data_IF_449620247085
#
_entry.id   IF_449620247085
#
_cell.length_a   1.000
_cell.length_b   1.000
_cell.length_c   1.000
_cell.angle_alpha   90.00
_cell.angle_beta   90.00
_cell.angle_gamma   90.00
#
_symmetry.space_group_name_H-M   'P 1'
#
loop_
_entity.id
_entity.type
_entity.pdbx_description
1 polymer ?
#
# COMPACT_ATOMS: atom_id res chain seq x y z
N UNK A 1 -0.57 0.22 -2.64
CA UNK A 1 -0.20 -0.86 -3.01
C UNK A 1 -1.01 -1.00 -3.99
N UNK A 2 -0.20 -1.68 -5.34
CA UNK A 2 -1.19 -1.95 -6.72
C UNK A 2 -1.16 -3.36 -6.97
N UNK A 3 -1.59 -3.85 -7.24
CA UNK A 3 -1.55 -5.37 -7.60
C UNK A 3 -0.47 -5.63 -9.44
N UNK A 4 0.40 -5.91 -9.27
CA UNK A 4 1.55 -5.32 -10.70
C UNK A 4 1.06 -7.06 -11.38
N UNK A 5 1.11 -7.21 -12.48
CA UNK A 5 0.99 -8.05 -13.56
C UNK A 5 1.39 -7.81 -14.71
N UNK A 6 2.14 -9.18 -15.70
CA UNK A 6 2.90 -8.79 -16.75
C UNK A 6 1.92 -10.28 -17.41
N UNK A 7 1.73 -9.78 -18.28
CA UNK A 7 0.28 -10.90 -18.94
C UNK A 7 0.66 -10.26 -20.36
N UNK A 8 1.06 -10.88 -21.07
CA UNK A 8 1.44 -10.69 -22.77
C UNK A 8 0.18 -10.49 -23.53
N UNK A 9 0.20 -9.48 -23.78
CA UNK A 9 -1.05 -9.25 -25.19
C UNK A 9 -2.56 -8.32 -24.54
N UNK A 10 -1.90 -8.62 -23.20
CA UNK A 10 -3.40 -7.85 -22.36
C UNK A 10 -3.11 -6.36 -22.24
N UNK A 11 -3.87 -5.55 -22.88
CA UNK A 11 -3.04 -4.12 -21.87
C UNK A 11 -3.92 -3.37 -21.22
N UNK A 12 -5.13 -4.22 -20.62
CA UNK A 12 -5.83 -3.41 -19.03
C UNK A 12 -6.21 -4.68 -18.71
N UNK A 13 -6.28 -4.90 -17.16
CA UNK A 13 -6.62 -5.97 -16.29
C UNK A 13 -7.75 -5.30 -15.49
N UNK A 14 -8.96 -5.95 -14.98
CA UNK A 14 -9.66 -5.48 -13.89
C UNK A 14 -9.80 -6.50 -12.89
N UNK A 15 -9.35 -6.73 -11.69
CA UNK A 15 -9.85 -7.50 -10.79
C UNK A 15 -10.62 -7.36 -9.60
N UNK A 16 -10.98 -8.00 -8.91
CA UNK A 16 -11.92 -7.85 -7.08
C UNK A 16 -11.10 -8.11 -6.45
N UNK A 17 -11.10 -7.76 -5.50
CA UNK A 17 -10.12 -8.30 -4.08
C UNK A 17 -10.49 -10.31 -3.55
N UNK A 18 -11.61 -10.73 -3.84
CA UNK A 18 -12.10 -11.68 -3.50
C UNK A 18 -11.19 -12.80 -4.72
N UNK A 19 -11.05 -11.92 -6.88
CA UNK A 19 -10.09 -12.90 -7.26
C UNK A 19 -9.07 -12.84 -6.47
N UNK A 20 -8.40 -11.71 -6.33
CA UNK A 20 -6.80 -12.35 -5.73
C UNK A 20 -6.52 -12.57 -4.58
N UNK A 21 -7.39 -12.70 -3.66
CA UNK A 21 -7.32 -13.61 -2.70
C UNK A 21 -7.38 -14.60 -2.68
N UNK A 22 -7.96 -15.49 -3.92
CA UNK A 22 -8.53 -16.79 -4.62
C UNK A 22 -6.98 -17.05 -5.15
N UNK A 23 -6.29 -16.16 -6.17
CA UNK A 23 -4.87 -16.66 -6.54
C UNK A 23 -4.13 -16.71 -5.66
N UNK A 24 -3.66 -16.32 -4.61
CA UNK A 24 -2.91 -15.82 -3.92
C UNK A 24 -3.11 -17.34 -2.75
N UNK A 25 -4.27 -17.71 -2.30
CA UNK A 25 -4.77 -19.30 -1.86
C UNK A 25 -4.82 -20.23 -2.96
N UNK A 26 -3.96 -20.03 -4.18
CA UNK A 26 -4.19 -21.31 -4.91
C UNK A 26 -5.27 -21.96 -5.75
N UNK A 27 -6.29 -21.29 -5.41
CA UNK A 27 -7.62 -21.66 -6.06
C UNK A 27 -8.02 -21.02 -7.15
N UNK A 28 -7.64 -19.94 -7.70
CA UNK A 28 -7.83 -19.70 -9.11
C UNK A 28 -5.97 -19.72 -9.45
N UNK A 29 -5.97 -20.28 -10.52
CA UNK A 29 -4.51 -21.02 -11.41
C UNK A 29 -4.07 -20.43 -12.22
N UNK A 30 -5.17 -20.00 -13.20
CA UNK A 30 -4.71 -19.68 -14.74
C UNK A 30 -5.88 -18.38 -14.89
N UNK A 31 -4.98 -17.80 -15.95
CA UNK A 31 -5.47 -16.46 -15.90
C UNK A 31 -6.76 -16.18 -17.00
N UNK A 32 -7.22 -17.15 -18.10
CA UNK A 32 -8.51 -17.63 -18.26
C UNK A 32 -9.84 -17.72 -17.42
N UNK A 33 -9.41 -18.17 -15.88
CA UNK A 33 -10.33 -18.61 -15.18
C UNK A 33 -11.78 -17.73 -15.52
N UNK A 34 -12.70 -18.34 -15.16
CA UNK A 34 -13.73 -17.49 -15.53
C UNK A 34 -14.27 -16.52 -14.28
N UNK A 35 -13.73 -16.38 -13.32
CA UNK A 35 -14.03 -15.48 -12.29
C UNK A 35 -13.11 -13.98 -13.06
N UNK A 36 -12.23 -14.24 -13.29
CA UNK A 36 -10.90 -13.19 -14.32
C UNK A 36 -11.74 -12.93 -15.06
N UNK A 37 -11.94 -13.53 -16.33
CA UNK A 37 -12.83 -13.47 -17.47
C UNK A 37 -13.92 -12.89 -17.30
N UNK A 38 -14.93 -13.06 -16.37
CA UNK A 38 -16.02 -12.45 -15.72
C UNK A 38 -16.25 -10.94 -15.75
N UNK A 39 -14.81 -10.26 -15.10
CA UNK A 39 -14.41 -9.23 -14.74
C UNK A 39 -14.09 -8.18 -16.00
N UNK A 40 -13.61 -8.77 -17.22
CA UNK A 40 -12.84 -8.59 -18.04
C UNK A 40 -13.38 -8.71 -19.62
N UNK A 41 -14.83 -8.90 -19.97
CA UNK A 41 -15.75 -9.54 -21.32
C UNK A 41 -15.07 -9.13 -22.49
N UNK A 42 -14.45 -7.96 -22.41
CA UNK A 42 -13.64 -7.67 -23.85
C UNK A 42 -12.39 -7.96 -24.08
N UNK A 43 -11.63 -8.68 -23.01
CA UNK A 43 -10.42 -9.12 -23.31
C UNK A 43 -10.08 -11.19 -23.39
N UNK A 44 -9.11 -11.65 -24.44
CA UNK A 44 -9.10 -12.56 -24.06
C UNK A 44 -7.95 -13.02 -23.65
N UNK A 45 -8.30 -13.52 -22.49
CA UNK A 45 -7.82 -13.91 -21.41
C UNK A 45 -6.79 -15.73 -21.45
N UNK A 46 -5.36 -15.14 -21.53
CA UNK A 46 -4.67 -16.50 -22.22
C UNK A 46 -5.08 -18.06 -21.35
N UNK A 47 -4.91 -18.70 -21.62
CA UNK A 47 -4.45 -20.10 -20.98
C UNK A 47 -3.37 -20.48 -20.41
N UNK A 48 -2.97 -19.87 -19.75
CA UNK A 48 -1.97 -19.90 -19.05
C UNK A 48 -1.94 -19.62 -17.30
N UNK A 49 -0.75 -20.71 -16.52
CA UNK A 49 -0.66 -20.26 -15.21
C UNK A 49 -0.30 -19.12 -14.30
N UNK A 50 -0.93 -18.64 -13.41
CA UNK A 50 -0.66 -17.40 -12.84
C UNK A 50 0.69 -17.79 -11.69
N UNK A 51 1.51 -17.04 -11.76
CA UNK A 51 2.68 -16.98 -11.31
C UNK A 51 2.51 -16.26 -9.63
N UNK A 52 1.98 -16.13 -9.31
CA UNK A 52 2.03 -15.59 -8.12
C UNK A 52 2.95 -14.95 -7.16
N UNK A 53 3.93 -13.97 -6.90
CA UNK A 53 4.83 -13.48 -6.17
C UNK A 53 4.80 -12.70 -5.27
N UNK A 54 5.31 -13.29 -3.82
CA UNK A 54 4.86 -12.52 -2.37
C UNK A 54 6.29 -11.95 -2.39
N UNK A 55 6.48 -11.22 -0.73
CA UNK A 55 7.87 -10.76 0.02
C UNK A 55 8.35 -12.13 0.76
N UNK A 56 9.81 -11.58 0.50
CA UNK A 56 10.53 -12.96 1.11
C UNK A 56 10.19 -12.36 2.54
N UNK A 57 10.64 -10.87 3.15
CA UNK A 57 11.24 -10.23 4.26
C UNK A 57 10.03 -9.38 4.66
N UNK A 58 9.94 -9.65 6.56
CA UNK A 58 9.08 -8.85 6.97
C UNK A 58 8.64 -7.54 6.34
N UNK A 59 7.46 -7.08 6.27
CA UNK A 59 6.98 -6.23 4.87
C UNK A 59 5.63 -5.37 5.28
N UNK A 60 5.63 -4.18 5.43
CA UNK A 60 4.63 -3.51 5.85
C UNK A 60 3.51 -3.28 4.24
N UNK A 61 4.12 -3.33 3.40
CA UNK A 61 3.76 -3.59 2.02
C UNK A 61 2.84 -4.90 2.16
N UNK A 62 3.17 -6.18 2.48
CA UNK A 62 2.48 -7.29 3.13
C UNK A 62 1.42 -6.89 3.56
N UNK A 63 1.77 -6.43 5.28
CA UNK A 63 0.46 -6.40 6.23
C UNK A 63 -0.59 -5.29 5.57
N UNK A 64 -0.09 -4.67 4.51
CA UNK A 64 -1.55 -3.79 4.20
C UNK A 64 -2.08 -4.81 3.17
N UNK A 65 -1.36 -5.56 1.98
CA UNK A 65 -2.32 -6.37 0.70
C UNK A 65 -2.95 -7.18 1.76
N UNK A 66 -2.28 -8.02 2.77
CA UNK A 66 -3.23 -8.94 3.72
C UNK A 66 -3.80 -8.45 4.14
N UNK A 67 -4.23 -6.99 5.01
CA UNK A 67 -5.14 -6.56 5.61
C UNK A 67 -6.28 -6.23 4.68
N UNK A 68 -6.15 -5.19 3.47
CA UNK A 68 -7.11 -5.54 2.06
C UNK A 68 -7.92 -7.02 1.95
N UNK A 69 -6.74 -7.90 1.41
CA UNK A 69 -7.62 -9.16 1.57
C UNK A 69 -8.21 -9.94 2.25
N UNK A 70 -7.78 -9.97 3.93
CA UNK A 70 -8.87 -10.29 5.43
C UNK A 70 -10.29 -9.16 5.43
N UNK A 71 -10.15 -8.62 4.68
CA UNK A 71 -11.45 -7.16 5.07
C UNK A 71 -12.37 -7.94 3.46
N UNK A 72 -11.75 -8.80 2.65
CA UNK A 72 -12.71 -8.61 1.51
C UNK A 72 -13.03 -10.05 1.64
N UNK A 73 -12.46 -11.34 1.77
CA UNK A 73 -12.24 -12.52 1.80
C UNK A 73 -12.25 -13.21 3.00
N UNK A 74 -13.36 -13.39 3.58
CA UNK A 74 -13.76 -14.74 4.79
C UNK A 74 -12.59 -15.57 4.52
N UNK A 75 -12.59 -16.96 3.78
CA UNK A 75 -12.11 -17.49 3.85
C UNK A 75 -10.09 -17.23 3.88
N UNK A 76 -9.80 -16.22 3.20
CA UNK A 76 -8.09 -16.27 3.49
C UNK A 76 -8.22 -15.21 5.00
N UNK A 77 -9.24 -14.47 5.44
CA UNK A 77 -8.81 -13.80 6.90
C UNK A 77 -9.08 -15.41 8.15
N UNK A 78 -9.75 -16.12 7.77
CA UNK A 78 -9.67 -17.63 8.49
C UNK A 78 -8.44 -18.46 8.34
N UNK A 79 -8.09 -18.43 7.18
CA UNK A 79 -6.83 -19.49 7.20
C UNK A 79 -5.59 -18.68 7.29
N UNK A 80 -5.09 -17.45 6.41
CA UNK A 80 -4.12 -17.05 6.24
C UNK A 80 -4.10 -15.47 6.97
N UNK A 81 -4.86 -15.13 7.48
CA UNK A 81 -4.88 -13.66 7.79
C UNK A 81 -4.73 -12.15 7.74
N UNK A 82 -3.90 -11.85 8.50
CA UNK A 82 -3.10 -10.35 8.39
C UNK A 82 -1.72 -10.23 8.99
N UNK A 83 -0.64 -9.92 8.03
CA UNK A 83 0.48 -9.91 8.90
C UNK A 83 1.79 -9.46 7.86
N UNK A 84 2.94 -8.85 8.43
CA UNK A 84 4.09 -8.44 7.56
C UNK A 84 4.59 -9.68 6.87
N UNK A 85 4.16 -10.56 7.38
CA UNK A 85 4.32 -11.80 7.11
C UNK A 85 3.52 -12.99 7.30
N UNK A 86 2.89 -13.96 6.19
CA UNK A 86 1.74 -14.98 6.27
C UNK A 86 2.38 -16.25 5.70
N UNK A 87 2.13 -17.36 5.72
CA UNK A 87 2.38 -18.58 5.14
C UNK A 87 1.22 -18.64 3.51
N UNK A 88 2.08 -18.14 2.50
CA UNK A 88 1.56 -17.94 1.64
C UNK A 88 1.64 -19.48 0.98
N UNK A 89 0.53 -20.16 0.88
CA UNK A 89 0.57 -21.86 0.05
C UNK A 89 1.19 -21.71 -1.12
N UNK A 90 1.05 -20.72 -2.33
CA UNK A 90 1.53 -20.80 -3.87
C UNK A 90 2.48 -19.15 -3.93
N UNK A 91 3.21 -19.42 -4.71
CA UNK A 91 3.79 -18.21 -5.39
C UNK A 91 5.37 -18.30 -5.18
N UNK A 92 6.17 -17.42 -5.40
CA UNK A 92 7.73 -17.24 -5.73
C UNK A 92 7.96 -16.05 -4.83
N UNK A 93 8.84 -15.65 -3.74
CA UNK A 93 9.40 -15.10 -2.55
C UNK A 93 10.11 -14.60 -3.79
N UNK A 94 10.20 -12.92 -2.84
CA UNK A 94 11.09 -12.44 -3.60
C UNK A 94 11.50 -11.06 -2.33
N UNK A 95 12.66 -10.19 -2.37
CA UNK A 95 13.06 -9.17 -1.09
C UNK A 95 12.94 -7.96 -2.06
N UNK A 96 11.93 -7.10 -1.10
CA UNK A 96 11.86 -6.09 -0.85
C UNK A 96 10.77 -6.00 -1.81
N UNK A 97 10.29 -4.40 -2.50
CA UNK A 97 9.54 -4.00 -3.52
C UNK A 97 10.23 -3.99 -4.72
N UNK A 98 11.39 -3.86 -5.00
CA UNK A 98 12.64 -3.95 -5.85
C UNK A 98 12.37 -5.77 -6.21
N UNK A 99 12.45 -6.34 -5.35
CA UNK A 99 12.64 -7.59 -5.75
C UNK A 99 11.63 -8.39 -6.41
N UNK A 100 9.98 -8.23 -6.44
CA UNK A 100 9.36 -8.53 -6.36
C UNK A 100 8.36 -7.74 -7.86
N UNK A 101 8.84 -6.54 -7.88
CA UNK A 101 8.68 -5.50 -8.95
C UNK A 101 9.56 -6.28 -10.27
N UNK A 102 10.67 -6.20 -10.24
CA UNK A 102 12.01 -6.97 -10.91
C UNK A 102 11.34 -8.64 -11.54
N UNK A 103 10.67 -9.27 -10.84
CA UNK A 103 10.27 -10.84 -10.81
C UNK A 103 9.24 -10.75 -11.94
N UNK A 104 8.10 -9.79 -11.27
CA UNK A 104 6.91 -9.20 -12.07
C UNK A 104 7.19 -8.74 -13.48
N UNK A 105 8.27 -8.04 -13.77
CA UNK A 105 8.81 -7.51 -15.00
C UNK A 105 9.14 -8.20 -15.62
N UNK A 106 10.12 -9.35 -15.25
CA UNK A 106 10.66 -10.29 -16.29
C UNK A 106 10.19 -11.85 -16.17
N UNK A 107 9.17 -11.87 -15.60
CA UNK A 107 8.07 -12.86 -15.31
C UNK A 107 7.27 -13.12 -16.55
N UNK A 108 6.83 -13.19 -17.23
CA UNK A 108 5.30 -13.44 -17.92
C UNK A 108 4.60 -14.75 -17.37
N UNK A 109 3.32 -14.08 -17.54
CA UNK A 109 2.13 -14.64 -16.79
C UNK A 109 2.11 -14.22 -14.56
N UNK A 110 3.24 -13.79 -14.79
CA UNK A 110 3.75 -13.31 -12.88
C UNK A 110 2.06 -12.35 -12.74
N UNK A 111 2.05 -12.21 -11.29
CA UNK A 111 1.15 -11.27 -10.41
C UNK A 111 2.25 -10.91 -9.31
N UNK A 112 2.11 -10.12 -8.58
CA UNK A 112 2.58 -9.63 -7.77
C UNK A 112 1.97 -8.08 -6.96
N UNK A 113 2.21 -8.16 -5.62
CA UNK A 113 1.13 -6.77 -5.03
C UNK A 113 3.08 -5.72 -4.61
N UNK A 114 2.94 -4.40 -4.71
CA UNK A 114 4.24 -3.75 -4.69
C UNK A 114 3.33 -2.86 -4.65
N UNK A 115 4.35 -1.52 -3.86
CA UNK A 115 4.42 0.11 -4.20
C UNK A 115 3.82 0.74 -5.37
N UNK A 116 3.04 1.56 -5.32
CA UNK A 116 2.66 2.27 -6.84
C UNK A 116 3.86 3.10 -7.45
N UNK A 117 4.41 3.64 -6.59
CA UNK A 117 5.75 3.97 -7.07
C UNK A 117 6.48 3.82 -7.92
N UNK A 118 6.38 2.19 -7.32
CA UNK A 118 7.25 0.98 -8.62
C UNK A 118 6.51 0.64 -9.79
N UNK A 119 5.89 0.91 -9.75
CA UNK A 119 4.68 0.78 -10.88
C UNK A 119 4.89 1.68 -11.56
N UNK A 120 4.78 2.99 -11.55
CA UNK A 120 4.64 3.83 -12.05
C UNK A 120 6.16 4.48 -12.61
N UNK A 121 7.26 4.39 -11.77
CA UNK A 121 8.17 4.37 -12.31
C UNK A 121 9.12 3.76 -13.13
N UNK A 122 8.97 2.72 -13.12
CA UNK A 122 9.32 1.24 -14.09
C UNK A 122 8.52 0.77 -15.29
N UNK A 123 7.12 1.66 -15.05
CA UNK A 123 5.68 1.44 -16.12
C UNK A 123 5.71 -0.17 -16.05
N UNK A 124 5.23 -0.53 -15.06
CA UNK A 124 5.07 -2.25 -15.04
C UNK A 124 3.31 -2.26 -14.77
N UNK A 125 3.02 -2.74 -15.72
CA UNK A 125 1.57 -3.00 -15.47
C UNK A 125 1.16 -3.37 -14.70
N UNK A 126 -0.14 -3.18 -14.19
CA UNK A 126 -0.87 -3.18 -13.08
C UNK A 126 -2.41 -3.03 -12.92
N UNK A 127 -3.27 -3.85 -12.24
CA UNK A 127 -4.41 -4.07 -12.50
C UNK A 127 -5.47 -2.74 -11.93
N UNK A 128 -6.34 -2.06 -13.04
CA UNK A 128 -8.07 -1.62 -11.87
C UNK A 128 -8.67 -2.55 -11.02
N UNK A 129 -8.75 -2.10 -9.55
CA UNK A 129 -9.43 -2.62 -9.01
C UNK A 129 -10.98 -2.68 -8.56
N UNK A 130 -11.81 -3.26 -8.32
CA UNK A 130 -13.03 -3.39 -7.80
C UNK A 130 -12.86 -2.81 -5.83
N UNK A 131 -13.43 -1.60 -5.98
CA UNK A 131 -13.42 -0.80 -5.11
C UNK A 131 -14.83 -1.13 -3.54
N UNK A 132 -14.80 -0.88 -2.24
CA UNK A 132 -15.87 -1.00 -1.60
C UNK A 132 -17.30 -1.06 -1.81
N UNK A 133 -17.54 0.03 -3.01
CA UNK A 133 -18.66 0.25 -3.78
C UNK A 133 -18.91 -0.10 -4.70
N UNK A 134 -17.91 -0.97 -5.04
CA UNK A 134 -18.06 -1.97 -6.43
C UNK A 134 -17.73 -1.29 -8.14
N UNK A 135 -17.20 0.07 -7.97
CA UNK A 135 -16.93 0.65 -8.80
C UNK A 135 -15.34 -0.09 -9.59
N UNK A 136 -14.81 0.26 -10.82
CA UNK A 136 -13.57 -0.12 -11.25
C UNK A 136 -12.77 1.26 -11.40
N UNK A 137 -11.40 0.99 -10.08
CA UNK A 137 -11.10 2.15 -9.79
C UNK A 137 -9.38 2.31 -9.91
N UNK A 138 -8.94 2.69 -10.89
CA UNK A 138 -7.11 2.85 -10.85
C UNK A 138 -6.66 3.31 -10.45
N UNK A 139 -5.53 3.07 -10.02
CA UNK A 139 -4.60 3.24 -8.65
C UNK A 139 -3.89 4.61 -9.43
N UNK A 140 -4.04 6.06 -8.79
CA UNK A 140 -3.95 7.70 -9.30
C UNK A 140 -3.56 8.50 -7.96
N UNK A 141 -3.22 9.86 -7.86
CA UNK A 141 -2.94 10.66 -7.01
C UNK A 141 -4.47 10.61 -6.61
N UNK A 142 -5.32 10.76 -6.67
CA UNK A 142 -6.85 11.40 -6.44
C UNK A 142 -7.79 10.34 -6.00
N UNK A 143 -7.25 8.91 -6.26
CA UNK A 143 -8.11 7.93 -5.89
C UNK A 143 -7.11 7.13 -4.62
N UNK A 144 -6.42 7.55 -4.44
CA UNK A 144 -5.28 6.83 -2.73
C UNK A 144 -5.22 8.03 -2.16
N UNK A 145 -5.89 9.52 -2.60
CA UNK A 145 -6.29 10.11 -1.25
C UNK A 145 -7.23 10.50 -1.01
N UNK A 146 -8.68 9.69 -2.37
CA UNK A 146 -10.00 9.63 -1.83
C UNK A 146 -10.22 8.76 -0.51
N UNK A 147 -9.05 7.88 -0.60
CA UNK A 147 -9.29 6.13 0.50
C UNK A 147 -8.78 7.04 1.70
N UNK A 148 -7.95 8.10 1.94
CA UNK A 148 -7.33 8.93 3.17
C UNK A 148 -8.45 9.79 3.51
N UNK A 149 -9.76 10.37 3.11
CA UNK A 149 -10.98 11.37 3.40
C UNK A 149 -11.94 10.48 4.71
N UNK A 150 -11.64 9.19 5.10
CA UNK A 150 -12.17 8.97 6.25
C UNK A 150 -11.97 9.60 7.47
N UNK A 151 -12.79 9.21 8.64
CA UNK A 151 -12.02 9.40 10.04
C UNK A 151 -10.38 9.12 10.23
N UNK A 152 -9.47 10.06 10.69
CA UNK A 152 -8.56 9.93 11.52
C UNK A 152 -7.93 10.36 12.95
N UNK A 153 -7.74 8.60 13.33
CA UNK A 153 -7.39 8.92 14.85
C UNK A 153 -6.10 9.90 15.34
N UNK A 154 -6.41 10.51 16.79
CA UNK A 154 -5.69 11.31 16.94
C UNK A 154 -3.97 10.83 17.17
N UNK A 155 -3.82 9.88 17.17
CA UNK A 155 -2.48 9.39 17.17
C UNK A 155 -1.99 8.67 15.35
N UNK A 156 -2.41 8.90 14.73
CA UNK A 156 -2.70 8.63 13.65
C UNK A 156 -2.43 7.27 12.72
N UNK A 157 -2.66 6.24 13.40
CA UNK A 157 -2.90 4.90 13.60
C UNK A 157 -4.03 4.19 13.00
N UNK A 158 -4.70 4.54 11.82
CA UNK A 158 -5.82 3.96 11.11
C UNK A 158 -5.30 2.75 9.69
N UNK A 159 -5.76 2.42 9.71
CA UNK A 159 -5.68 1.75 8.32
C UNK A 159 -6.96 1.96 7.09
N UNK A 160 -6.35 2.51 5.93
CA UNK A 160 -7.33 3.29 4.83
C UNK A 160 -7.66 2.43 3.47
N UNK A 161 -7.17 0.92 4.51
CA UNK A 161 -7.34 -0.24 3.00
C UNK A 161 -8.94 -0.42 2.95
N UNK A 162 -9.66 -0.92 1.59
CA UNK A 162 -10.90 -0.62 1.42
C UNK A 162 -11.76 -0.13 2.32
N UNK A 163 -11.11 1.82 1.66
CA UNK A 163 -11.84 2.53 2.50
C UNK A 163 -13.66 2.54 1.14
N UNK A 164 -14.76 2.89 2.16
CA UNK A 164 -15.66 3.26 1.34
C UNK A 164 -15.95 4.46 0.68
N UNK A 165 -14.67 5.87 0.87
CA UNK A 165 -15.45 6.72 0.22
C UNK A 165 -14.91 6.54 -1.20
N UNK A 166 -16.39 7.23 -1.91
CA UNK A 166 -16.47 7.74 -3.56
C UNK A 166 -14.73 7.72 -3.93
N UNK A 167 -14.49 6.49 -5.27
CA UNK A 167 -13.20 6.40 -6.06
C UNK A 167 -12.20 6.46 -5.17
N UNK A 168 -12.10 5.71 -4.01
CA UNK A 168 -10.97 4.84 -3.19
C UNK A 168 -10.72 4.19 -4.30
N UNK A 169 -9.30 3.98 -4.27
CA UNK A 169 -7.69 3.00 -4.34
C UNK A 169 -8.64 2.22 -3.44
N UNK A 170 -8.85 0.90 -3.43
CA UNK A 170 -8.98 -0.06 -2.28
C UNK A 170 -7.69 -0.58 -1.58
N UNK A 171 -6.38 -0.28 -2.02
CA UNK A 171 -5.11 -1.05 -1.16
C UNK A 171 -4.11 0.33 -1.14
N UNK A 172 -4.55 1.41 -0.25
CA UNK A 172 -4.03 2.40 -0.23
C UNK A 172 -3.76 2.47 1.65
N UNK A 173 -2.86 3.18 1.67
CA UNK A 173 -2.19 3.06 3.48
C UNK A 173 -1.91 4.08 3.47
N UNK A 174 -1.25 4.62 4.75
CA UNK A 174 -0.33 5.86 5.07
C UNK A 174 1.02 4.83 5.40
N UNK A 175 2.03 5.59 5.42
CA UNK A 175 3.47 5.21 6.13
C UNK A 175 3.65 6.21 7.30
N UNK A 176 4.48 5.66 8.37
CA UNK A 176 4.57 6.68 9.36
C UNK A 176 6.03 6.65 9.71
N UNK A 177 6.19 7.80 10.00
CA UNK A 177 7.86 7.77 10.86
C UNK A 177 7.42 7.71 12.50
N UNK A 178 8.21 6.68 13.12
CA UNK A 178 8.10 6.79 14.91
C UNK A 178 9.21 7.50 15.55
N UNK A 179 9.36 8.31 16.24
CA UNK A 179 10.07 8.63 17.26
C UNK A 179 9.84 8.53 19.09
N UNK A 180 10.75 8.17 19.60
CA UNK A 180 10.29 8.51 21.13
C UNK A 180 9.73 9.10 21.06
N UNK A 181 9.11 9.92 22.45
CA UNK A 181 8.45 10.87 22.85
C UNK A 181 9.01 10.99 23.65
N UNK A 182 10.65 11.42 24.35
CA UNK A 182 11.29 11.68 25.22
C UNK A 182 12.89 11.21 24.28
N UNK A 183 13.25 12.13 23.89
CA UNK A 183 14.16 12.42 22.80
C UNK A 183 15.84 12.35 23.64
N UNK A 184 15.62 12.65 24.46
CA UNK A 184 17.09 12.42 25.69
C UNK A 184 17.12 10.84 26.09
N UNK A 185 17.39 10.12 24.84
CA UNK A 185 18.15 8.89 24.32
C UNK A 185 19.91 8.71 24.04
N UNK A 186 20.15 7.49 24.22
CA UNK A 186 21.57 7.20 23.40
C UNK A 186 22.27 8.61 23.42
N UNK A 187 22.23 9.12 24.47
CA UNK A 187 23.60 10.57 24.32
C UNK A 187 23.29 11.74 23.66
N UNK A 188 22.31 11.31 22.95
CA UNK A 188 22.02 12.51 21.75
C UNK A 188 22.10 14.26 22.59
N UNK A 189 22.14 14.87 22.18
CA UNK A 189 22.06 16.48 22.70
C UNK A 189 20.79 16.98 21.96
N UNK A 190 20.41 17.94 22.95
CA UNK A 190 18.70 18.54 22.38
C UNK A 190 19.03 19.36 20.84
N UNK A 191 20.19 19.96 20.44
CA UNK A 191 20.21 20.01 19.34
C UNK A 191 19.72 19.26 18.11
N UNK A 192 20.49 17.86 17.96
CA UNK A 192 20.27 16.42 17.17
C UNK A 192 18.62 16.55 17.70
N UNK A 193 18.25 16.49 18.41
CA UNK A 193 16.38 16.49 18.96
C UNK A 193 15.65 17.14 18.17
N UNK A 194 16.16 18.52 18.60
CA UNK A 194 15.49 19.53 17.55
C UNK A 194 15.71 19.33 16.27
N UNK A 195 16.61 19.08 15.71
CA UNK A 195 16.85 19.04 14.16
C UNK A 195 15.88 17.61 13.64
N UNK A 196 15.89 17.02 14.65
CA UNK A 196 14.40 15.89 13.61
C UNK A 196 13.21 16.24 13.93
N UNK A 197 12.69 17.06 14.31
CA UNK A 197 11.43 17.56 14.74
C UNK A 197 11.56 18.34 13.85
N UNK A 198 12.62 19.70 13.40
CA UNK A 198 12.30 20.96 12.50
C UNK A 198 12.09 19.72 11.12
N UNK A 199 13.25 18.38 10.98
CA UNK A 199 12.45 17.35 9.44
C UNK A 199 11.39 16.67 9.46
N UNK A 200 10.84 16.97 10.49
CA UNK A 200 10.06 16.04 10.33
C UNK A 200 8.52 17.15 10.21
N UNK A 201 8.85 18.44 10.65
CA UNK A 201 7.71 19.75 10.22
C UNK A 201 7.89 19.65 9.03
N UNK A 202 9.23 20.08 8.42
CA UNK A 202 9.48 20.42 7.17
C UNK A 202 8.87 19.29 6.28
N UNK A 203 9.10 17.81 6.32
CA UNK A 203 7.80 16.53 5.52
C UNK A 203 6.55 17.22 5.77
N UNK A 204 6.07 17.59 6.89
CA UNK A 204 4.55 18.24 6.77
C UNK A 204 4.20 19.13 6.12
N UNK A 205 5.05 20.01 6.22
CA UNK A 205 4.91 21.09 5.09
C UNK A 205 4.39 21.00 3.80
N UNK A 206 3.64 22.29 3.17
CA UNK A 206 2.84 22.31 1.90
C UNK A 206 3.88 22.16 0.91
N UNK A 207 5.43 22.12 1.35
CA UNK A 207 6.45 22.35 0.23
C UNK A 207 6.81 21.13 0.23
N UNK A 208 6.88 20.19 1.25
CA UNK A 208 7.52 19.03 1.08
C UNK A 208 6.39 17.90 0.75
N UNK A 209 4.99 18.66 0.92
CA UNK A 209 3.94 17.63 0.40
C UNK A 209 4.00 17.94 -1.32
N UNK A 210 3.81 19.06 -1.72
CA UNK A 210 3.76 19.02 -3.28
C UNK A 210 4.81 18.15 -3.64
N UNK A 211 6.42 17.78 -3.53
CA UNK A 211 7.26 17.40 -3.72
C UNK A 211 6.64 15.60 -4.33
N UNK A 212 5.40 15.15 -3.18
CA UNK A 212 5.06 13.54 -3.16
C UNK A 212 4.81 13.09 -4.30
N UNK A 213 4.10 14.15 -5.07
CA UNK A 213 3.15 13.80 -6.54
C UNK A 213 4.66 13.56 -7.58
N UNK A 214 5.87 14.08 -7.56
CA UNK A 214 6.98 14.13 -8.31
C UNK A 214 7.51 12.60 -7.95
N UNK A 215 7.10 12.12 -6.67
CA UNK A 215 7.98 11.02 -6.81
C UNK A 215 6.70 9.59 -6.22
N UNK A 216 5.45 9.94 -7.17
CA UNK A 216 4.65 9.04 -7.34
C UNK A 216 3.93 8.70 -6.39
N UNK A 217 4.02 9.67 -5.21
CA UNK A 217 2.81 9.15 -3.81
C UNK A 217 1.90 10.17 -3.69
N UNK A 218 0.66 10.06 -3.38
CA UNK A 218 -0.29 11.25 -2.78
C UNK A 218 0.07 11.94 -1.49
N UNK A 219 -0.31 13.17 -1.25
CA UNK A 219 -0.01 14.49 -0.40
C UNK A 219 -0.86 14.31 0.68
N UNK A 220 -0.45 13.58 2.04
CA UNK A 220 -1.23 13.87 3.21
C UNK A 220 -2.27 15.03 3.17
N UNK A 221 -3.80 14.35 3.48
CA UNK A 221 -4.56 15.18 3.83
C UNK A 221 -4.58 15.78 4.98
N UNK A 222 -5.14 17.58 4.68
CA UNK A 222 -5.01 18.26 5.97
C UNK A 222 -4.80 18.14 7.69
N UNK A 223 -6.05 16.83 7.42
CA UNK A 223 -6.35 16.59 8.71
C UNK A 223 -4.70 15.26 9.23
N UNK A 224 -4.49 15.25 8.38
CA UNK A 224 -3.11 13.81 9.12
C UNK A 224 -1.89 14.58 9.37
N UNK A 225 -1.89 16.16 8.69
CA UNK A 225 -1.00 16.96 8.83
C UNK A 225 -0.70 17.32 10.24
N UNK A 226 -1.93 17.99 10.46
CA UNK A 226 -2.71 18.70 11.68
C UNK A 226 -2.73 17.49 13.03
N UNK A 227 -2.73 16.73 13.04
CA UNK A 227 -2.99 15.48 13.75
C UNK A 227 -1.51 15.20 14.27
N UNK A 228 -0.55 15.18 13.36
CA UNK A 228 1.29 14.85 13.13
C UNK A 228 1.58 15.52 13.56
N UNK A 229 1.50 17.21 13.39
CA UNK A 229 1.83 18.31 14.33
C UNK A 229 1.42 18.23 15.53
N UNK A 230 0.21 17.99 15.92
CA UNK A 230 -0.49 18.04 17.44
C UNK A 230 0.21 16.95 18.20
N UNK A 231 1.13 15.89 17.48
CA UNK A 231 1.85 14.87 17.93
C UNK A 231 3.05 15.30 18.26
N UNK A 232 3.94 16.10 17.51
CA UNK A 232 5.19 16.03 17.53
C UNK A 232 5.12 17.66 19.30
N UNK A 233 4.11 18.12 19.18
CA UNK A 233 3.91 18.68 20.57
C UNK A 233 4.19 17.88 21.70
N UNK A 234 3.91 16.63 21.73
CA UNK A 234 4.30 15.77 22.72
C UNK A 234 5.81 15.25 22.68
N UNK A 235 6.51 16.02 21.95
CA UNK A 235 8.10 15.44 21.98
C UNK A 235 8.57 16.21 23.12
N UNK A 236 9.44 15.47 24.02
CA UNK A 236 10.21 16.19 25.01
C UNK A 236 11.35 16.10 25.15
N UNK A 237 12.62 16.62 26.08
CA UNK A 237 14.21 16.77 25.96
C UNK A 237 14.23 16.74 27.60
N UNK A 238 14.54 16.19 28.64
CA UNK A 238 14.61 16.12 29.74
C UNK A 238 12.91 16.17 30.52
N UNK A 239 11.81 15.59 29.73
CA UNK A 239 10.52 16.30 30.37
C UNK A 239 9.87 17.46 29.72
N UNK A 240 10.80 18.30 29.08
CA UNK A 240 10.36 19.44 28.60
C UNK A 240 9.99 19.15 27.28
N UNK A 241 9.07 20.45 27.15
CA UNK A 241 8.49 19.96 25.21
C UNK A 241 9.48 20.96 24.46
N UNK A 242 10.10 20.22 23.39
CA UNK A 242 11.06 20.95 22.71
C UNK A 242 10.26 21.43 21.06
N UNK A 243 9.31 21.16 20.61
CA UNK A 243 8.66 21.38 19.66
C UNK A 243 8.32 22.82 19.63
N UNK A 244 8.81 23.72 18.67
CA UNK A 244 8.19 24.81 18.33
C UNK A 244 7.61 25.51 17.32
N UNK A 245 6.40 25.75 16.83
CA UNK A 245 5.36 26.08 16.10
C UNK A 245 6.04 26.90 14.97
#
# INVERSE_FOLDING_TARGET
>A
VVVAYNLPGVDSLTLSGDVIAEVYAGIIRKWNDEKIQALNKDVKLPDREIIPTYRSDGSGTTFVFTDYLSKVNESWKNNYGTGKSVNFPVGQAAKGNPGVASTVAQTPYSIGYIGSEYAFAQKIAYAKLINANGDVVEANAASISAAASGEIPSDTRTSITNSVAPGAYPISTFTWLIIYQEQNYGRRDINQAKATLDMIDYILSDEAQKITTEVHYAPLPAKAIELSKNNLEKVTFDGVAIYER
#
